data_IF_030708514195
#
_entry.id   IF_030708514195
#
_cell.length_a   1.000
_cell.length_b   1.000
_cell.length_c   1.000
_cell.angle_alpha   90.00
_cell.angle_beta   90.00
_cell.angle_gamma   90.00
#
_symmetry.space_group_name_H-M   'P 1'
#
loop_
_entity.id
_entity.type
_entity.pdbx_description
1 polymer ?
#
# COMPACT_ATOMS: atom_id res chain seq x y z
N UNK A 1 -7.24 5.91 -8.05
CA UNK A 1 -7.78 5.77 -6.39
C UNK A 1 -8.79 6.16 -6.61
N UNK A 2 -10.40 5.43 -6.41
CA UNK A 2 -11.74 5.57 -5.92
C UNK A 2 -12.60 4.54 -5.27
N UNK A 3 -13.12 5.48 -4.11
CA UNK A 3 -13.89 4.76 -3.05
C UNK A 3 -15.82 4.71 -3.66
N UNK A 4 -16.06 4.96 -4.32
CA UNK A 4 -17.17 5.21 -5.21
C UNK A 4 -17.90 6.54 -5.06
N UNK A 5 -17.20 7.43 -4.54
CA UNK A 5 -17.80 8.86 -4.98
C UNK A 5 -17.47 9.39 -6.55
N UNK A 6 -18.49 10.01 -7.16
CA UNK A 6 -18.01 10.60 -8.68
C UNK A 6 -18.97 11.73 -8.13
N UNK A 7 -18.29 13.46 -8.25
CA UNK A 7 -18.83 14.54 -7.51
C UNK A 7 -18.00 15.10 -9.12
N UNK A 8 -18.76 16.27 -9.15
CA UNK A 8 -18.91 16.99 -10.44
C UNK A 8 -19.51 18.24 -10.46
N UNK A 9 -19.71 18.55 -12.19
CA UNK A 9 -20.33 20.23 -11.83
C UNK A 9 -20.45 19.41 -13.80
N UNK A 10 -21.96 19.75 -13.99
CA UNK A 10 -22.41 19.50 -15.24
C UNK A 10 -22.68 20.75 -15.79
N UNK A 11 -22.80 20.78 -17.27
CA UNK A 11 -23.57 22.12 -18.18
C UNK A 11 -24.58 22.33 -17.71
N UNK A 12 -25.03 23.70 -17.86
CA UNK A 12 -26.46 24.73 -17.71
C UNK A 12 -27.06 24.00 -18.53
N UNK A 13 -28.41 23.48 -17.82
CA UNK A 13 -29.79 23.12 -18.49
C UNK A 13 -29.47 21.10 -18.60
N UNK A 14 -28.53 21.00 -17.86
CA UNK A 14 -28.84 19.46 -17.36
C UNK A 14 -29.64 19.03 -16.76
N UNK A 15 -30.04 17.47 -17.19
CA UNK A 15 -31.63 17.39 -15.85
C UNK A 15 -31.22 16.09 -15.80
N UNK A 16 -30.03 15.31 -16.09
CA UNK A 16 -29.79 14.25 -15.80
C UNK A 16 -28.79 14.06 -15.44
N UNK A 17 -28.24 12.87 -14.51
CA UNK A 17 -26.68 12.36 -14.79
C UNK A 17 -26.65 10.75 -14.54
N UNK A 18 -26.09 9.97 -15.01
CA UNK A 18 -25.44 8.47 -14.67
C UNK A 18 -24.07 8.50 -14.56
N UNK A 19 -23.69 7.64 -14.29
CA UNK A 19 -21.99 6.79 -14.06
C UNK A 19 -22.19 5.58 -14.67
N UNK A 20 -21.38 5.15 -15.46
CA UNK A 20 -21.09 3.89 -15.72
C UNK A 20 -19.89 3.77 -15.91
N UNK A 21 -19.70 2.23 -15.75
CA UNK A 21 -18.51 1.31 -15.84
C UNK A 21 -18.53 0.06 -16.60
N UNK A 22 -17.62 -0.23 -17.50
CA UNK A 22 -17.83 -0.99 -18.64
C UNK A 22 -19.03 -1.08 -19.27
N UNK A 23 -19.54 -0.26 -19.59
CA UNK A 23 -20.81 -0.13 -20.20
C UNK A 23 -22.50 -0.48 -19.41
N UNK A 24 -21.81 -0.35 -18.25
CA UNK A 24 -23.30 -0.62 -16.97
C UNK A 24 -23.26 0.21 -16.45
N UNK A 25 -24.69 0.98 -16.20
CA UNK A 25 -25.07 1.63 -15.42
C UNK A 25 -24.57 1.46 -14.17
N UNK A 26 -23.87 2.18 -13.25
CA UNK A 26 -23.58 2.09 -11.72
C UNK A 26 -24.32 2.81 -10.79
N UNK A 27 -24.85 4.17 -11.28
CA UNK A 27 -25.90 4.55 -10.69
C UNK A 27 -26.10 6.27 -11.61
N UNK A 28 -27.16 6.68 -11.37
CA UNK A 28 -28.12 7.99 -12.17
C UNK A 28 -29.15 8.46 -11.22
N UNK A 29 -29.26 9.55 -11.73
CA UNK A 29 -30.33 10.94 -10.75
C UNK A 29 -30.55 11.86 -11.75
N UNK A 30 -31.29 12.34 -11.32
CA UNK A 30 -32.04 13.63 -12.25
C UNK A 30 -31.41 14.74 -11.37
N UNK A 31 -30.97 15.97 -12.65
CA UNK A 31 -30.48 17.12 -11.22
C UNK A 31 -31.15 18.43 -11.36
N UNK A 32 -31.11 18.80 -10.33
CA UNK A 32 -31.59 19.98 -9.97
C UNK A 32 -30.76 21.42 -9.99
N UNK A 33 -29.77 21.12 -10.19
CA UNK A 33 -28.49 22.12 -10.28
C UNK A 33 -27.32 21.42 -11.49
N UNK A 34 -26.16 22.53 -11.02
CA UNK A 34 -24.96 22.02 -11.86
C UNK A 34 -23.82 21.39 -11.18
N UNK A 35 -24.13 20.95 -9.72
CA UNK A 35 -23.20 20.00 -8.92
C UNK A 35 -23.77 18.74 -8.39
N UNK A 36 -23.37 17.56 -8.78
CA UNK A 36 -23.65 16.84 -8.64
C UNK A 36 -22.92 15.77 -7.45
N UNK A 37 -23.13 14.60 -7.05
CA UNK A 37 -22.15 13.74 -6.24
C UNK A 37 -23.05 12.57 -5.99
N UNK A 38 -22.46 11.62 -6.37
CA UNK A 38 -23.39 10.35 -6.33
C UNK A 38 -22.43 8.86 -6.08
N UNK A 39 -22.90 8.29 -5.38
CA UNK A 39 -22.16 7.42 -4.44
C UNK A 39 -22.37 5.95 -5.45
N UNK A 40 -21.16 5.01 -5.78
CA UNK A 40 -21.56 3.91 -6.53
C UNK A 40 -20.67 3.02 -6.23
N UNK A 41 -21.47 1.54 -6.01
CA UNK A 41 -20.47 0.54 -5.70
C UNK A 41 -19.19 0.58 -7.12
N UNK A 42 -18.29 0.17 -7.26
CA UNK A 42 -17.50 0.46 -8.11
C UNK A 42 -16.77 -1.53 -8.25
N UNK A 43 -16.15 -1.91 -9.45
CA UNK A 43 -15.56 -3.15 -9.50
C UNK A 43 -14.73 -2.72 -8.73
N UNK A 44 -13.94 -3.71 -8.04
CA UNK A 44 -12.81 -3.77 -7.62
C UNK A 44 -11.22 -3.77 -9.16
N UNK A 45 -10.23 -3.25 -8.68
CA UNK A 45 -9.27 -3.24 -10.15
C UNK A 45 -9.09 -2.07 -10.63
N UNK A 46 -8.82 -2.19 -11.94
CA UNK A 46 -8.75 -0.96 -13.04
C UNK A 46 -9.94 -0.94 -13.93
N UNK A 47 -10.33 0.13 -14.15
CA UNK A 47 -11.96 0.89 -14.77
C UNK A 47 -11.69 2.22 -15.63
N UNK A 48 -12.53 2.28 -16.63
CA UNK A 48 -12.97 3.52 -16.89
C UNK A 48 -14.15 3.85 -16.86
N UNK A 49 -14.55 4.99 -15.83
CA UNK A 49 -15.78 5.92 -15.51
C UNK A 49 -16.00 6.52 -16.53
N UNK A 50 -17.51 6.48 -17.39
CA UNK A 50 -18.17 7.14 -18.49
C UNK A 50 -19.05 8.07 -17.01
N UNK A 51 -19.04 9.55 -16.88
CA UNK A 51 -20.53 10.20 -16.92
C UNK A 51 -20.84 10.90 -17.99
N UNK A 52 -22.38 10.50 -18.08
CA UNK A 52 -22.75 10.75 -19.32
C UNK A 52 -23.53 11.72 -18.52
N UNK A 53 -24.50 12.79 -19.15
CA UNK A 53 -25.55 14.09 -18.67
C UNK A 53 -26.28 13.84 -19.79
N UNK A 54 -27.73 14.27 -19.36
CA UNK A 54 -28.79 14.58 -20.66
C UNK A 54 -29.30 16.22 -20.04
N UNK A 55 -29.87 17.00 -21.25
CA UNK A 55 -29.91 18.22 -20.68
C UNK A 55 -31.64 18.07 -21.02
N UNK A 56 -32.34 19.16 -20.40
CA UNK A 56 -33.85 19.02 -20.65
C UNK A 56 -34.42 19.11 -22.26
N UNK A 57 -33.62 19.41 -23.32
CA UNK A 57 -33.74 19.09 -24.76
C UNK A 57 -33.77 17.62 -25.65
N UNK A 58 -32.84 17.10 -24.70
CA UNK A 58 -32.82 15.83 -24.51
C UNK A 58 -31.24 15.30 -25.13
N UNK A 59 -30.35 16.14 -25.33
CA UNK A 59 -29.01 15.89 -26.26
C UNK A 59 -27.94 15.85 -24.93
N UNK A 60 -27.50 14.85 -25.41
CA UNK A 60 -26.40 13.76 -24.48
C UNK A 60 -25.20 14.28 -24.40
N UNK A 61 -24.17 14.52 -23.70
CA UNK A 61 -22.75 14.51 -23.49
C UNK A 61 -21.96 13.30 -22.63
N UNK A 62 -21.12 13.24 -22.86
CA UNK A 62 -20.91 12.21 -21.83
C UNK A 62 -18.87 12.70 -21.56
N UNK A 63 -18.26 12.19 -20.28
CA UNK A 63 -16.70 12.13 -20.14
C UNK A 63 -16.18 10.91 -19.95
N UNK A 64 -15.49 10.46 -20.33
CA UNK A 64 -14.40 8.93 -19.86
C UNK A 64 -13.42 9.03 -19.17
N UNK A 65 -13.54 9.17 -17.73
CA UNK A 65 -12.52 9.09 -17.07
C UNK A 65 -11.46 7.66 -16.77
N UNK A 66 -10.43 7.77 -17.47
CA UNK A 66 -9.31 6.27 -17.28
C UNK A 66 -8.81 6.44 -16.55
N UNK A 67 -8.01 5.58 -16.09
CA UNK A 67 -6.97 4.96 -15.17
C UNK A 67 -7.44 5.25 -13.71
N UNK A 68 -8.70 5.08 -13.45
CA UNK A 68 -9.37 4.60 -12.07
C UNK A 68 -9.46 3.52 -11.79
N UNK A 69 -8.38 3.49 -10.07
CA UNK A 69 -8.64 2.19 -9.69
C UNK A 69 -10.03 2.21 -8.63
N UNK A 70 -10.46 1.05 -8.72
CA UNK A 70 -11.99 0.92 -7.74
C UNK A 70 -11.70 0.12 -6.51
N UNK A 71 -11.91 0.73 -5.63
CA UNK A 71 -11.96 0.16 -4.32
C UNK A 71 -13.15 0.06 -3.51
N UNK A 72 -13.48 -0.65 -2.55
CA UNK A 72 -14.89 -0.79 -2.08
C UNK A 72 -14.85 0.46 -0.83
N UNK A 73 -16.74 0.97 -0.73
CA UNK A 73 -16.91 2.06 -0.05
C UNK A 73 -16.10 1.72 1.28
N UNK A 74 -16.58 0.61 2.04
CA UNK A 74 -16.39 -0.05 3.08
C UNK A 74 -14.92 0.12 3.44
N UNK A 75 -13.95 0.59 2.91
CA UNK A 75 -12.29 0.48 2.70
C UNK A 75 -12.13 1.78 2.69
N UNK A 76 -13.29 3.02 2.49
CA UNK A 76 -12.67 4.29 2.50
C UNK A 76 -11.76 4.80 4.46
N UNK A 77 -10.90 5.41 4.18
CA UNK A 77 -9.59 5.90 4.98
C UNK A 77 -10.42 6.53 6.40
N UNK A 78 -9.97 5.78 7.43
CA UNK A 78 -10.92 6.34 8.66
C UNK A 78 -9.94 5.55 9.55
N UNK A 79 -9.69 6.96 10.57
CA UNK A 79 -9.22 6.56 11.57
C UNK A 79 -9.93 5.61 12.58
N UNK A 80 -9.45 3.93 12.75
CA UNK A 80 -9.74 3.40 13.43
C UNK A 80 -9.07 2.52 14.90
N UNK A 81 -9.70 2.28 16.18
CA UNK A 81 -8.76 2.23 17.25
C UNK A 81 -8.22 0.70 17.09
N UNK A 82 -6.81 0.68 17.08
CA UNK A 82 -6.34 -0.38 17.05
C UNK A 82 -7.01 -1.60 18.39
N UNK A 83 -7.10 -2.65 17.96
CA UNK A 83 -7.25 -3.60 19.22
C UNK A 83 -6.52 -5.21 18.87
N UNK A 84 -6.53 -6.17 20.04
CA UNK A 84 -5.74 -7.31 19.87
C UNK A 84 -6.98 -8.19 19.75
N UNK A 85 -6.36 -9.00 18.58
CA UNK A 85 -7.59 -10.18 18.55
C UNK A 85 -6.64 -11.55 18.51
N UNK A 86 -7.35 -11.68 19.80
CA UNK A 86 -6.57 -12.87 20.40
C UNK A 86 -6.57 -14.42 19.81
N UNK A 87 -7.87 -14.32 18.80
CA UNK A 87 -8.22 -15.60 17.77
C UNK A 87 -7.36 -15.34 16.78
N UNK A 88 -7.69 -14.31 16.39
CA UNK A 88 -6.58 -14.28 15.25
C UNK A 88 -5.00 -14.54 15.45
N UNK A 89 -4.45 -14.07 16.37
CA UNK A 89 -3.05 -14.05 16.63
C UNK A 89 -3.19 -15.47 17.17
N UNK A 90 -3.25 -16.25 17.96
CA UNK A 90 -3.34 -17.98 17.89
C UNK A 90 -3.50 -18.65 16.80
N UNK A 91 -4.12 -18.42 15.59
CA UNK A 91 -4.24 -18.96 14.43
C UNK A 91 -3.23 -18.64 13.30
N UNK A 92 -2.84 -17.35 13.35
CA UNK A 92 -1.99 -17.28 12.46
C UNK A 92 -0.36 -17.23 13.07
N UNK A 93 -0.05 -17.51 14.70
CA UNK A 93 1.24 -17.67 15.40
C UNK A 93 1.14 -18.93 15.07
N UNK A 94 0.27 -19.99 15.25
CA UNK A 94 0.32 -21.52 14.68
C UNK A 94 0.92 -21.67 13.33
N UNK A 95 0.29 -21.06 12.28
CA UNK A 95 0.62 -21.13 10.85
C UNK A 95 2.13 -20.39 10.52
N UNK A 96 2.59 -19.27 11.28
CA UNK A 96 3.92 -18.63 11.26
C UNK A 96 5.28 -19.44 11.56
N UNK A 97 4.61 -19.99 13.08
CA UNK A 97 5.39 -20.68 13.36
C UNK A 97 6.00 -22.20 12.44
N UNK A 98 5.45 -22.54 11.80
CA UNK A 98 5.72 -23.97 11.28
C UNK A 98 6.97 -23.75 9.89
N UNK A 99 6.50 -22.48 9.79
CA UNK A 99 8.15 -21.69 8.83
C UNK A 99 9.47 -22.62 9.31
N UNK A 100 10.10 -23.28 8.48
CA UNK A 100 11.91 -23.57 8.77
C UNK A 100 12.56 -22.45 8.15
N UNK A 101 12.73 -21.57 9.25
CA UNK A 101 13.37 -20.00 9.34
C UNK A 101 12.66 -19.44 10.13
N UNK A 102 13.28 -18.14 10.66
CA UNK A 102 12.73 -16.94 11.27
C UNK A 102 11.60 -16.14 10.08
N UNK A 103 10.40 -16.39 11.32
CA UNK A 103 9.44 -15.27 10.35
C UNK A 103 8.44 -14.60 11.32
N UNK A 104 8.32 -13.42 10.91
CA UNK A 104 7.55 -12.42 11.29
C UNK A 104 6.22 -11.86 11.01
N UNK A 105 4.78 -11.83 11.42
CA UNK A 105 3.90 -11.06 11.25
C UNK A 105 3.24 -10.19 12.03
N UNK A 106 2.92 -9.00 11.28
CA UNK A 106 1.45 -8.10 11.67
C UNK A 106 0.38 -7.92 10.49
N UNK A 107 -0.93 -7.99 11.09
CA UNK A 107 -1.71 -7.47 10.44
C UNK A 107 -2.80 -6.92 11.31
N UNK A 108 -3.54 -5.89 10.55
CA UNK A 108 -4.37 -5.39 11.34
C UNK A 108 -5.68 -5.06 10.31
N UNK A 109 -7.21 -4.79 10.61
CA UNK A 109 -8.24 -4.49 10.32
C UNK A 109 -7.94 -3.08 10.48
N UNK A 110 -8.51 -2.18 8.82
CA UNK A 110 -8.44 -1.19 9.22
C UNK A 110 -9.79 -0.89 8.91
N UNK A 111 -10.50 -1.52 8.86
CA UNK A 111 -11.95 -1.20 9.09
C UNK A 111 -12.71 -1.44 10.14
N UNK A 112 -12.26 -2.70 11.04
CA UNK A 112 -12.90 -2.63 12.63
C UNK A 112 -12.00 -2.58 13.18
N UNK A 113 -10.68 -2.26 13.17
CA UNK A 113 -9.57 -2.10 14.51
C UNK A 113 -8.81 -3.65 15.06
N UNK A 114 -9.65 -4.83 14.65
CA UNK A 114 -8.84 -6.05 14.99
C UNK A 114 -7.54 -6.31 14.35
N UNK A 115 -6.48 -6.77 14.94
CA UNK A 115 -5.29 -7.43 14.90
C UNK A 115 -4.24 -8.19 15.58
N UNK A 116 -3.47 -8.44 14.64
CA UNK A 116 -1.99 -9.44 15.50
C UNK A 116 -1.38 -9.67 14.81
N UNK A 117 -0.37 -10.12 15.88
CA UNK A 117 1.25 -9.52 15.62
C UNK A 117 1.87 -10.77 16.27
N UNK A 118 3.09 -11.51 15.89
CA UNK A 118 3.98 -12.21 16.07
C UNK A 118 5.07 -12.02 15.69
N UNK A 119 6.19 -11.83 16.85
CA UNK A 119 7.42 -11.30 16.46
C UNK A 119 7.33 -9.92 15.85
N UNK A 120 6.90 -9.71 15.92
CA UNK A 120 6.40 -8.05 15.14
C UNK A 120 6.93 -7.17 14.54
N UNK A 121 7.59 -6.99 15.79
CA UNK A 121 9.15 -6.27 15.93
C UNK A 121 10.69 -6.44 16.00
N UNK A 122 10.80 -8.11 15.40
CA UNK A 122 11.98 -8.82 14.86
C UNK A 122 12.35 -7.56 14.17
N UNK A 123 13.78 -7.37 13.70
CA UNK A 123 14.42 -6.67 12.39
C UNK A 123 14.94 -7.60 11.76
N UNK A 124 14.27 -7.23 10.12
CA UNK A 124 14.80 -8.39 8.97
C UNK A 124 15.38 -7.67 7.85
N UNK A 125 16.26 -7.87 7.15
CA UNK A 125 16.75 -7.05 6.02
C UNK A 125 15.90 -6.77 5.54
N UNK A 126 15.45 -4.95 5.09
CA UNK A 126 14.55 -4.96 4.91
C UNK A 126 14.15 -5.03 3.22
N UNK A 127 15.36 -4.96 2.62
CA UNK A 127 15.23 -5.28 1.06
C UNK A 127 14.60 -4.69 0.21
N UNK A 128 13.64 -4.52 -0.53
CA UNK A 128 12.74 -3.48 -1.50
C UNK A 128 11.72 -3.29 -0.74
N UNK A 129 11.58 -3.79 0.55
CA UNK A 129 10.60 -2.95 0.81
C UNK A 129 9.94 -1.61 1.30
N UNK A 130 11.14 -1.24 1.30
CA UNK A 130 11.83 0.09 2.00
C UNK A 130 11.75 1.28 0.77
N UNK A 131 11.47 0.86 -0.16
CA UNK A 131 11.21 1.40 -1.87
C UNK A 131 10.28 2.21 -1.09
N UNK A 132 8.85 1.80 -0.86
CA UNK A 132 7.81 2.74 -0.50
C UNK A 132 8.47 3.96 0.47
N UNK A 133 9.09 3.84 1.76
CA UNK A 133 9.36 4.76 2.44
C UNK A 133 9.83 6.04 1.23
N UNK A 134 11.00 5.34 0.74
CA UNK A 134 11.77 6.34 -0.19
C UNK A 134 10.63 7.47 -1.29
N UNK A 135 9.76 6.24 -2.20
CA UNK A 135 8.53 6.98 -2.73
C UNK A 135 7.56 7.82 -2.07
N UNK A 136 7.38 7.97 -0.76
CA UNK A 136 6.30 8.50 0.01
C UNK A 136 7.21 9.60 0.49
N UNK A 137 8.41 9.82 0.81
CA UNK A 137 10.05 10.83 0.80
C UNK A 137 9.72 11.58 -0.31
N UNK A 138 9.93 11.07 -1.66
CA UNK A 138 9.77 11.73 -3.22
C UNK A 138 8.76 12.51 -3.28
N UNK A 139 7.55 12.01 -2.90
CA UNK A 139 6.15 12.39 -3.18
C UNK A 139 6.05 13.81 -2.33
N UNK A 140 6.63 13.48 -1.21
CA UNK A 140 6.38 14.56 0.16
C UNK A 140 7.05 15.85 -0.69
N UNK A 141 8.81 15.70 -1.34
CA UNK A 141 9.51 16.52 -1.49
C UNK A 141 8.91 17.22 -2.57
N UNK A 142 8.41 16.27 -4.39
CA UNK A 142 7.94 16.70 -4.74
C UNK A 142 6.38 17.54 -5.15
N UNK A 143 6.16 17.70 -4.07
CA UNK A 143 4.82 18.21 -3.72
C UNK A 143 3.76 18.27 -4.97
N UNK A 144 3.03 17.23 -5.48
CA UNK A 144 2.11 16.66 -6.52
C UNK A 144 2.78 15.75 -7.68
N UNK A 145 1.50 15.19 -8.09
CA UNK A 145 2.11 14.09 -8.63
C UNK A 145 3.10 14.09 -9.93
N UNK A 146 4.31 13.46 -10.01
CA UNK A 146 5.30 13.66 -11.17
C UNK A 146 4.62 13.51 -12.60
N UNK A 147 4.34 14.24 -13.88
CA UNK A 147 3.80 13.88 -14.97
C UNK A 147 4.65 12.60 -15.60
N UNK A 148 3.70 12.06 -16.42
CA UNK A 148 4.02 10.89 -16.77
C UNK A 148 5.24 11.21 -17.16
N UNK A 149 6.00 9.70 -17.87
CA UNK A 149 7.27 10.00 -18.24
C UNK A 149 8.15 11.37 -17.94
N UNK A 150 7.98 11.99 -17.01
CA UNK A 150 8.81 12.81 -16.32
C UNK A 150 10.44 11.91 -15.52
N UNK A 151 11.46 12.29 -15.18
CA UNK A 151 12.19 11.63 -14.50
C UNK A 151 12.09 11.59 -12.98
N UNK A 152 11.78 12.10 -12.03
CA UNK A 152 10.82 11.47 -11.17
C UNK A 152 9.57 10.36 -11.44
N UNK A 153 8.79 10.84 -11.94
CA UNK A 153 7.85 9.98 -12.64
C UNK A 153 8.37 8.48 -13.30
N UNK A 154 8.83 8.40 -14.09
CA UNK A 154 9.38 7.04 -14.55
C UNK A 154 10.21 6.49 -13.33
N UNK A 155 10.70 7.08 -12.88
CA UNK A 155 11.96 6.48 -11.49
C UNK A 155 10.86 6.08 -10.66
N UNK A 156 10.12 6.53 -9.87
CA UNK A 156 9.14 6.16 -9.39
C UNK A 156 8.04 4.92 -9.60
N UNK A 157 7.78 4.89 -11.22
CA UNK A 157 7.02 3.62 -11.76
C UNK A 157 7.89 2.58 -11.66
N UNK A 158 9.04 2.56 -11.76
CA UNK A 158 9.94 1.75 -12.10
C UNK A 158 10.76 1.07 -10.75
N UNK A 159 10.73 1.51 -9.76
CA UNK A 159 11.11 1.62 -8.51
C UNK A 159 9.63 0.36 -7.71
N UNK A 160 8.35 1.04 -8.11
CA UNK A 160 7.68 0.71 -7.11
C UNK A 160 7.12 -0.87 -7.98
N UNK A 161 7.31 -0.51 -9.51
CA UNK A 161 6.26 -1.88 -10.19
C UNK A 161 6.92 -3.05 -10.44
N UNK A 162 8.49 -2.58 -10.94
CA UNK A 162 9.40 -3.57 -10.92
C UNK A 162 10.41 -3.78 -9.91
N UNK A 163 11.04 -3.11 -8.99
CA UNK A 163 11.40 -2.73 -7.91
C UNK A 163 12.78 -2.39 -8.23
N UNK A 164 12.98 -1.87 -9.24
CA UNK A 164 14.06 -1.41 -9.82
C UNK A 164 15.19 -0.76 -9.24
N UNK A 165 16.17 -1.05 -8.58
CA UNK A 165 17.25 -0.88 -7.87
C UNK A 165 18.07 0.44 -8.27
N UNK A 166 18.54 1.01 -9.02
CA UNK A 166 19.15 2.11 -10.26
C UNK A 166 17.83 2.95 -9.97
N UNK A 167 17.03 3.07 -10.00
CA UNK A 167 15.78 3.95 -10.03
C UNK A 167 15.58 4.18 -8.33
N UNK A 168 15.69 3.48 -7.47
CA UNK A 168 15.47 3.75 -6.09
C UNK A 168 16.97 4.63 -5.49
N UNK A 169 18.17 4.37 -6.17
CA UNK A 169 19.77 4.86 -5.90
C UNK A 169 18.84 6.40 -6.88
N UNK A 170 18.75 6.33 -7.76
CA UNK A 170 18.68 7.66 -8.48
C UNK A 170 17.68 9.07 -7.67
N UNK A 171 16.36 7.94 -7.10
CA UNK A 171 15.43 8.71 -6.17
C UNK A 171 15.95 9.13 -4.67
N UNK A 172 17.11 8.77 -4.37
CA UNK A 172 17.68 9.30 -3.33
C UNK A 172 18.75 9.80 -3.35
N UNK A 173 19.52 10.04 -4.38
CA UNK A 173 20.33 11.04 -5.10
C UNK A 173 19.50 12.34 -5.42
N UNK A 174 18.42 12.35 -6.29
CA UNK A 174 17.14 13.22 -6.45
C UNK A 174 17.43 14.31 -5.11
N UNK A 175 16.79 13.31 -4.00
CA UNK A 175 16.30 13.72 -2.93
C UNK A 175 17.24 14.93 -2.02
N UNK A 176 18.62 14.58 -2.27
CA UNK A 176 19.17 15.33 -0.98
C UNK A 176 21.20 14.97 -1.91
N UNK A 177 21.18 15.08 -3.41
CA UNK A 177 22.55 14.58 -3.65
C UNK A 177 23.40 13.16 -3.58
N UNK A 178 22.92 12.73 -2.70
CA UNK A 178 23.36 11.11 -2.53
C UNK A 178 22.72 10.13 -2.05
N UNK A 179 22.92 9.00 -1.98
CA UNK A 179 22.38 7.82 -2.02
C UNK A 179 22.11 7.80 -0.04
N UNK A 180 23.41 8.35 0.29
CA UNK A 180 23.32 8.44 1.73
C UNK A 180 22.62 9.56 2.43
N UNK A 181 22.54 10.70 1.76
CA UNK A 181 22.25 11.37 2.28
C UNK A 181 20.20 11.66 1.90
N UNK A 182 19.62 11.16 1.07
CA UNK A 182 18.62 10.22 0.84
C UNK A 182 18.33 9.89 1.30
N UNK A 183 18.98 8.65 2.09
CA UNK A 183 18.77 7.82 3.11
C UNK A 183 18.40 8.67 4.24
N UNK A 184 18.72 9.19 5.07
CA UNK A 184 18.78 10.37 6.31
C UNK A 184 17.51 11.07 5.57
N UNK A 185 16.98 11.38 4.60
CA UNK A 185 15.75 11.88 4.33
C UNK A 185 14.70 11.10 4.76
N UNK A 186 14.55 10.05 4.01
CA UNK A 186 14.32 8.52 4.44
C UNK A 186 13.51 8.57 5.75
N UNK A 187 14.65 8.23 6.57
CA UNK A 187 14.56 7.97 8.27
C UNK A 187 14.30 8.98 8.65
N UNK A 188 14.70 10.31 8.61
CA UNK A 188 13.99 11.32 8.70
C UNK A 188 11.99 11.13 9.03
N UNK A 189 11.43 11.15 7.65
CA UNK A 189 10.33 10.74 7.60
C UNK A 189 9.47 9.97 8.53
N UNK A 190 10.01 8.12 7.99
CA UNK A 190 10.31 7.17 8.86
C UNK A 190 9.57 7.84 10.34
N UNK A 191 10.54 7.86 10.76
CA UNK A 191 10.90 8.71 12.17
C UNK A 191 9.71 9.43 12.48
N UNK A 192 9.16 10.37 11.74
CA UNK A 192 7.98 12.08 12.08
C UNK A 192 6.80 10.52 11.60
N UNK A 193 6.84 9.29 11.67
CA UNK A 193 5.84 8.80 11.57
C UNK A 193 5.24 7.85 12.08
N UNK A 194 6.27 7.53 13.67
CA UNK A 194 6.62 6.67 14.34
C UNK A 194 7.18 5.11 13.58
N UNK A 195 7.78 5.11 12.75
CA UNK A 195 8.26 4.35 12.62
C UNK A 195 10.23 3.84 13.06
N UNK A 196 10.52 3.67 13.89
CA UNK A 196 11.55 3.51 14.71
C UNK A 196 12.19 2.33 14.85
N UNK A 197 11.62 1.17 14.31
CA UNK A 197 12.01 0.20 14.08
C UNK A 197 12.57 -0.21 12.55
N UNK A 198 12.97 0.81 11.64
CA UNK A 198 13.50 0.65 10.78
C UNK A 198 14.47 1.87 10.44
N UNK A 199 15.40 1.50 9.33
CA UNK A 199 16.54 1.92 8.96
C UNK A 199 16.42 1.57 7.87
N UNK A 200 16.89 2.89 6.72
CA UNK A 200 17.50 2.73 5.37
C UNK A 200 19.06 3.45 5.32
N UNK A 201 19.90 2.75 5.14
CA UNK A 201 21.59 3.03 4.84
C UNK A 201 21.89 2.58 3.20
N UNK A 202 22.23 4.23 2.45
CA UNK A 202 22.74 4.31 1.50
C UNK A 202 22.09 3.46 0.44
N UNK A 203 22.86 3.07 -0.65
CA UNK A 203 21.71 2.75 -1.91
C UNK A 203 21.54 1.22 -1.86
N UNK A 204 20.87 1.04 -2.57
CA UNK A 204 20.36 -0.89 -2.64
C UNK A 204 21.64 -1.80 -2.74
N UNK A 205 22.73 -0.87 -3.58
CA UNK A 205 24.29 -1.91 -3.91
C UNK A 205 24.89 -1.73 -3.09
N UNK A 206 24.55 -1.43 -1.75
CA UNK A 206 25.81 -1.16 -0.21
C UNK A 206 25.44 -2.24 0.30
N UNK A 207 27.00 -2.89 0.39
CA UNK A 207 27.07 -4.16 1.64
C UNK A 207 26.25 -3.85 2.94
N UNK A 208 26.06 -4.82 3.38
CA UNK A 208 25.38 -4.60 4.78
C UNK A 208 26.86 -4.18 5.69
N UNK A 209 26.36 -3.30 6.98
CA UNK A 209 27.40 -3.10 7.89
C UNK A 209 27.49 -4.24 8.59
N UNK A 210 28.32 -4.68 9.86
CA UNK A 210 28.51 -5.33 10.95
C UNK A 210 28.14 -4.57 11.90
N UNK A 211 27.22 -5.34 12.99
CA UNK A 211 26.48 -4.23 14.02
C UNK A 211 25.54 -5.16 15.26
N UNK A 212 25.19 -5.17 15.91
CA UNK A 212 24.65 -5.57 16.82
C UNK A 212 23.32 -4.99 16.10
N UNK A 213 21.81 -5.43 16.62
CA UNK A 213 20.39 -5.06 16.67
C UNK A 213 19.86 -4.65 18.16
N UNK A 214 19.71 -3.39 17.71
CA UNK A 214 19.49 -2.43 19.29
C UNK A 214 18.27 -2.97 19.91
N UNK A 215 17.50 -3.94 19.31
CA UNK A 215 15.66 -4.01 19.42
C UNK A 215 15.52 -5.51 19.83
N UNK A 216 15.29 -6.12 21.40
CA UNK A 216 15.01 -7.39 21.76
C UNK A 216 13.36 -7.51 21.46
N UNK A 217 13.44 -8.87 20.99
CA UNK A 217 12.21 -9.56 20.32
C UNK A 217 12.34 -11.14 20.44
N UNK A 218 11.16 -11.21 20.65
CA UNK A 218 11.22 -13.35 21.00
C UNK A 218 11.69 -13.61 19.68
N UNK A 219 11.85 -13.70 18.54
CA UNK A 219 12.91 -14.31 18.02
C UNK A 219 13.51 -13.13 16.75
N UNK A 220 14.82 -13.15 16.93
CA UNK A 220 15.86 -11.73 15.58
C UNK A 220 16.33 -12.60 14.73
N UNK A 221 15.90 -12.67 13.60
CA UNK A 221 16.90 -13.23 12.81
C UNK A 221 18.53 -12.50 12.40
N UNK A 222 19.77 -13.93 12.61
CA UNK A 222 20.57 -13.58 12.55
C UNK A 222 21.06 -13.01 11.19
N UNK A 223 21.34 -11.92 11.24
CA UNK A 223 21.81 -11.50 9.95
C UNK A 223 22.90 -9.61 10.07
N UNK A 224 24.03 -9.56 9.63
CA UNK A 224 24.55 -8.05 10.03
C UNK A 224 23.86 -6.44 9.81
N UNK A 225 24.43 -5.88 10.17
CA UNK A 225 23.44 -4.06 9.85
C UNK A 225 23.56 -3.69 8.89
N UNK A 226 22.62 -3.29 8.04
CA UNK A 226 22.09 -2.80 7.18
C UNK A 226 21.01 -2.45 7.09
N UNK A 227 20.28 -2.19 5.80
CA UNK A 227 18.89 -1.78 5.80
C UNK A 227 17.90 -2.38 6.39
N UNK A 228 17.14 -2.58 7.60
CA UNK A 228 16.19 -3.34 8.34
C UNK A 228 15.18 -2.80 8.66
N UNK A 229 13.86 -3.64 8.45
CA UNK A 229 12.39 -3.08 8.93
C UNK A 229 12.21 -4.29 9.93
N UNK A 230 10.52 -3.92 10.43
CA UNK A 230 9.87 -4.93 11.04
C UNK A 230 8.41 -4.98 10.17
N UNK A 231 7.98 -6.67 10.39
CA UNK A 231 6.51 -6.88 10.25
C UNK A 231 5.48 -5.43 10.83
N UNK A 232 6.06 -4.89 11.13
CA UNK A 232 5.01 -3.64 12.21
C UNK A 232 5.46 -2.33 11.76
N UNK A 233 6.53 -1.88 11.29
CA UNK A 233 6.71 -0.94 10.61
C UNK A 233 5.79 -0.26 9.17
N UNK A 234 6.70 -1.56 8.87
CA UNK A 234 5.56 -1.95 7.18
C UNK A 234 4.65 -1.31 6.93
N UNK A 235 3.72 -2.48 7.80
CA UNK A 235 2.20 -2.59 8.16
C UNK A 235 1.63 -0.93 8.73
N UNK A 236 2.68 -0.61 9.60
CA UNK A 236 2.32 0.94 9.86
C UNK A 236 2.01 2.24 8.61
N UNK A 237 3.46 2.10 7.85
CA UNK A 237 3.81 2.93 6.72
C UNK A 237 2.51 2.65 5.62
N UNK A 238 1.95 1.06 5.45
CA UNK A 238 0.74 1.18 4.58
C UNK A 238 0.00 1.75 5.10
N UNK A 239 -0.37 1.89 6.19
CA UNK A 239 -1.91 2.34 6.89
C UNK A 239 -1.98 4.10 6.69
N UNK A 240 -0.59 4.65 7.40
CA UNK A 240 -0.19 6.10 6.76
C UNK A 240 -0.34 6.29 5.60
N UNK A 241 -0.03 5.76 5.03
CA UNK A 241 -0.73 6.09 3.20
C UNK A 241 -1.69 5.63 2.93
N UNK A 242 -2.68 4.95 3.26
CA UNK A 242 -3.71 4.73 3.12
C UNK A 242 -4.82 5.46 3.90
N UNK A 243 -3.88 6.02 4.87
CA UNK A 243 -4.76 7.58 6.14
C UNK A 243 -4.85 8.53 5.13
N UNK A 244 -3.73 8.81 4.37
CA UNK A 244 -3.00 9.47 3.84
C UNK A 244 -3.85 10.11 2.34
N UNK A 245 -4.18 9.09 1.90
CA UNK A 245 -5.00 9.06 0.42
C UNK A 245 -6.06 9.65 0.58
N UNK A 246 -7.05 9.45 1.92
CA UNK A 246 -7.69 10.21 2.87
C UNK A 246 -8.10 11.38 3.17
N UNK A 247 -6.85 12.59 3.15
CA UNK A 247 -6.36 13.59 3.98
C UNK A 247 -6.28 13.38 5.58
N UNK A 248 -5.73 12.31 5.87
CA UNK A 248 -5.67 12.01 7.53
C UNK A 248 -4.42 11.19 7.57
N UNK A 249 -4.09 11.21 9.06
CA UNK A 249 -3.10 10.11 9.85
C UNK A 249 -1.31 11.18 9.85
N UNK A 250 -0.46 10.11 10.28
CA UNK A 250 0.36 10.43 10.88
C UNK A 250 1.60 11.39 9.38
N UNK A 251 1.23 10.45 8.39
CA UNK A 251 1.95 10.87 7.24
C UNK A 251 1.59 12.19 6.55
N UNK A 252 0.12 12.34 6.84
CA UNK A 252 -0.17 13.83 6.29
C UNK A 252 0.21 14.76 6.79
N UNK A 253 -0.15 14.32 8.54
CA UNK A 253 0.36 15.50 9.63
C UNK A 253 1.70 15.89 9.78
N UNK A 254 2.63 14.73 9.51
CA UNK A 254 4.33 15.25 9.24
C UNK A 254 4.71 15.81 8.20
N UNK A 255 4.07 14.77 6.75
CA UNK A 255 4.34 15.35 5.96
C UNK A 255 3.77 16.56 5.11
N UNK A 256 3.34 17.57 5.32
CA UNK A 256 2.40 18.75 4.67
C UNK A 256 2.66 18.62 2.81
N UNK A 257 3.80 18.52 2.61
CA UNK A 257 4.30 18.64 0.97
C UNK A 257 3.57 17.49 0.39
N UNK A 258 3.25 15.92 1.19
CA UNK A 258 2.43 15.30 1.03
C UNK A 258 1.23 14.85 0.53
N UNK A 259 0.46 15.39 -1.02
CA UNK A 259 -1.07 15.93 -1.27
C UNK A 259 -1.70 14.25 -0.88
N UNK A 260 -3.19 14.25 -0.62
CA UNK A 260 -4.35 13.32 -0.81
C UNK A 260 -3.96 12.64 -2.09
N UNK A 261 -3.71 13.48 -3.28
CA UNK A 261 -3.76 12.30 -4.23
C UNK A 261 -2.30 12.05 -4.72
N UNK A 262 -1.15 12.63 -4.03
CA UNK A 262 0.14 11.83 -3.93
C UNK A 262 -0.14 10.28 -3.91
N UNK A 263 -0.79 10.10 -2.42
CA UNK A 263 -0.81 9.12 -1.53
C UNK A 263 -1.74 8.10 -2.62
N UNK A 264 -2.82 8.63 -3.06
CA UNK A 264 -3.37 7.88 -3.66
C UNK A 264 -2.60 7.49 -5.16
N UNK A 265 -1.78 8.24 -5.67
CA UNK A 265 -0.85 7.98 -6.89
C UNK A 265 -0.07 6.95 -6.33
N UNK A 266 0.45 6.73 -5.46
CA UNK A 266 1.36 6.07 -5.01
C UNK A 266 1.03 4.29 -4.77
N UNK A 267 -0.27 4.16 -3.57
CA UNK A 267 -1.09 3.56 -3.60
C UNK A 267 -1.83 2.29 -5.38
N UNK A 268 -1.79 3.64 -6.34
CA UNK A 268 -2.20 3.29 -7.80
C UNK A 268 -0.52 2.69 -8.47
N UNK A 269 0.56 3.06 -7.59
CA UNK A 269 1.79 1.88 -8.84
C UNK A 269 1.73 0.89 -7.66
N UNK A 270 1.44 1.02 -6.27
CA UNK A 270 1.81 -0.35 -5.55
C UNK A 270 0.14 -1.47 -5.93
N UNK A 271 -0.60 -1.17 -6.63
CA UNK A 271 -1.88 -1.77 -7.23
C UNK A 271 -0.81 -2.78 -9.05
N UNK A 272 -0.17 -1.70 -9.21
CA UNK A 272 0.76 -2.43 -10.48
C UNK A 272 1.89 -3.26 -10.21
N UNK A 273 2.30 -3.85 -9.36
CA UNK A 273 3.60 -4.26 -8.87
C UNK A 273 3.37 -5.90 -9.58
N UNK A 274 4.29 -6.23 -10.37
CA UNK A 274 4.99 -6.70 -10.89
C UNK A 274 5.71 -8.15 -10.57
N UNK A 275 5.56 -8.55 -9.69
CA UNK A 275 6.29 -9.25 -8.94
C UNK A 275 5.87 -11.16 -8.65
N UNK A 276 6.73 -11.64 -8.06
CA UNK A 276 5.73 -12.67 -7.73
C UNK A 276 4.98 -13.35 -7.05
N UNK A 277 3.75 -13.90 -7.25
CA UNK A 277 2.93 -13.90 -6.14
C UNK A 277 2.81 -14.24 -4.39
N UNK A 278 2.57 -13.25 -3.45
CA UNK A 278 3.47 -13.11 -2.14
C UNK A 278 1.60 -13.31 -1.44
N UNK A 279 1.75 -12.17 -0.53
CA UNK A 279 0.57 -11.42 -0.57
C UNK A 279 -0.94 -11.65 -1.29
N UNK A 280 -0.95 -11.28 -2.56
CA UNK A 280 -1.61 -10.97 -3.18
C UNK A 280 -2.06 -12.57 -3.96
N UNK A 281 -1.43 -13.67 -3.44
CA UNK A 281 -1.74 -14.87 -4.04
C UNK A 281 -3.70 -14.94 -3.48
N UNK A 282 -3.34 -14.60 -2.31
CA UNK A 282 -5.01 -14.54 -1.83
C UNK A 282 -6.43 -13.78 -2.90
N UNK A 283 -5.76 -13.22 -3.54
CA UNK A 283 -6.29 -12.25 -4.98
C UNK A 283 -6.67 -13.43 -6.10
N UNK A 284 -5.84 -14.19 -6.63
CA UNK A 284 -5.88 -15.54 -7.53
C UNK A 284 -6.58 -16.86 -6.62
N UNK A 285 -6.92 -16.94 -5.34
CA UNK A 285 -7.70 -18.07 -4.96
C UNK A 285 -8.97 -17.39 -4.44
N UNK A 286 -9.39 -15.95 -4.49
CA UNK A 286 -10.42 -15.61 -3.73
C UNK A 286 -11.19 -14.45 -4.86
N UNK A 287 -11.80 -14.57 -5.59
CA UNK A 287 -13.43 -13.78 -6.42
C UNK A 287 -13.38 -12.56 -5.00
N UNK A 288 -12.89 -11.13 -5.91
CA UNK A 288 -13.37 -10.03 -5.12
C UNK A 288 -12.64 -9.35 -3.89
N UNK A 289 -11.09 -10.32 -4.21
CA UNK A 289 -10.42 -9.63 -3.05
C UNK A 289 -9.34 -8.54 -4.54
N UNK A 290 -8.98 -8.17 -4.06
CA UNK A 290 -7.44 -7.26 -4.65
C UNK A 290 -6.02 -6.68 -3.39
N UNK A 291 -4.83 -6.57 -3.90
CA UNK A 291 -3.72 -6.90 -3.30
C UNK A 291 -3.11 -5.59 -3.63
N UNK A 292 -2.99 -4.29 -2.61
CA UNK A 292 -1.55 -3.58 -3.31
C UNK A 292 -0.02 -3.49 -1.90
N UNK A 293 0.47 -4.15 -2.63
CA UNK A 293 1.70 -4.14 -1.76
C UNK A 293 2.98 -4.12 -2.48
N UNK A 294 3.66 -4.36 -1.64
CA UNK A 294 5.66 -3.97 -2.12
C UNK A 294 6.18 -5.19 -1.21
N UNK A 295 6.89 -5.81 -2.16
CA UNK A 295 7.71 -6.95 -1.58
C UNK A 295 9.13 -6.69 -1.31
N UNK A 296 9.89 -7.32 -1.14
CA UNK A 296 11.53 -7.55 -0.84
C UNK A 296 12.32 -8.55 -0.63
N UNK A 297 13.01 -8.99 -1.50
CA UNK A 297 14.00 -10.09 -1.01
C UNK A 297 15.50 -10.00 -1.30
N UNK A 298 15.99 -10.84 -0.92
CA UNK A 298 17.51 -11.19 -1.32
C UNK A 298 17.01 -12.64 -1.03
N UNK A 299 18.71 -13.35 -1.27
CA UNK A 299 18.80 -14.61 -0.87
C UNK A 299 18.33 -15.26 0.70
N UNK A 300 18.43 -14.61 1.62
CA UNK A 300 18.37 -15.11 2.80
C UNK A 300 17.19 -14.71 3.48
N UNK A 301 16.56 -13.24 2.64
CA UNK A 301 15.44 -12.62 3.39
C UNK A 301 14.34 -12.36 2.12
N UNK A 302 12.70 -12.96 2.36
CA UNK A 302 11.83 -13.08 1.90
C UNK A 302 10.43 -12.62 2.21
N UNK A 303 9.84 -10.96 2.18
CA UNK A 303 9.28 -10.44 2.59
C UNK A 303 7.46 -9.90 1.50
N UNK A 304 6.53 -9.61 2.16
CA UNK A 304 5.49 -8.66 1.58
C UNK A 304 4.80 -8.15 2.65
N UNK A 305 4.81 -7.08 2.17
CA UNK A 305 3.67 -6.13 3.24
C UNK A 305 2.60 -5.55 2.33
N UNK A 306 1.49 -5.27 2.45
CA UNK A 306 0.21 -4.45 1.54
C UNK A 306 -0.99 -4.33 2.40
N UNK A 307 -1.78 -3.86 1.54
CA UNK A 307 -3.22 -3.86 2.04
C UNK A 307 -4.08 -4.67 1.11
N UNK A 308 -4.88 -5.54 1.52
CA UNK A 308 -6.23 -6.74 0.75
C UNK A 308 -7.18 -5.71 1.37
N UNK A 309 -7.68 -5.65 -0.07
CA UNK A 309 -9.14 -5.31 0.08
C UNK A 309 -10.39 -6.22 -0.55
N UNK A 310 -11.40 -6.24 0.12
CA UNK A 310 -12.90 -6.83 -0.11
C UNK A 310 -13.52 -6.24 -0.25
N UNK A 311 -14.99 -6.43 -0.37
CA UNK A 311 -16.31 -5.73 -0.52
C UNK A 311 -16.24 -5.08 0.90
N UNK A 312 -16.55 -6.01 2.08
CA UNK A 312 -16.85 -5.77 3.37
C UNK A 312 -15.69 -4.31 4.27
N UNK A 313 -14.50 -4.13 3.37
CA UNK A 313 -13.28 -3.75 4.23
C UNK A 313 -12.25 -3.97 3.53
N UNK A 314 -11.10 -3.27 4.39
CA UNK A 314 -9.35 -3.58 4.27
C UNK A 314 -8.48 -3.91 5.46
N UNK A 315 -8.00 -4.83 5.35
CA UNK A 315 -7.10 -5.03 6.42
C UNK A 315 -5.23 -4.79 5.92
N UNK A 316 -4.62 -4.08 6.50
CA UNK A 316 -2.67 -4.59 6.44
C UNK A 316 -2.42 -5.36 7.16
N UNK A 317 -1.46 -6.07 6.28
CA UNK A 317 -1.15 -7.26 6.47
C UNK A 317 0.88 -7.46 6.19
N UNK A 318 2.07 -7.59 6.96
CA UNK A 318 3.13 -7.78 6.86
C UNK A 318 3.80 -8.88 7.09
N UNK A 319 4.56 -9.13 6.17
CA UNK A 319 4.92 -11.26 7.07
C UNK A 319 6.56 -10.57 5.95
N UNK A 320 7.20 -10.87 6.98
CA UNK A 320 8.33 -11.18 7.18
C UNK A 320 9.67 -12.60 7.07
N UNK A 321 10.28 -13.44 6.66
CA UNK A 321 10.91 -14.20 6.62
C UNK A 321 12.38 -14.34 6.72
N UNK A 322 13.04 -15.12 7.25
CA UNK A 322 14.67 -15.20 7.49
C UNK A 322 15.24 -16.09 7.74
N UNK A 323 15.54 -16.89 6.92
CA UNK A 323 16.55 -18.06 6.84
C UNK A 323 18.17 -18.19 6.50
N UNK A 324 19.49 -18.14 7.37
CA UNK A 324 20.54 -17.87 6.36
C UNK A 324 21.20 -19.10 5.63
N UNK A 325 20.53 -19.87 5.40
CA UNK A 325 20.86 -20.84 3.99
C UNK A 325 19.67 -21.00 2.89
N UNK A 326 19.28 -19.48 3.25
CA UNK A 326 18.64 -18.87 1.95
C UNK A 326 17.01 -19.43 2.06
N UNK A 327 16.06 -18.54 1.30
CA UNK A 327 15.04 -18.28 1.25
C UNK A 327 14.02 -18.54 -0.41
N UNK A 328 13.44 -19.19 -0.21
CA UNK A 328 12.14 -19.58 -1.57
C UNK A 328 10.89 -19.41 -1.19
N UNK A 329 9.95 -20.52 -2.56
CA UNK A 329 8.78 -20.45 -2.36
C UNK A 329 8.30 -20.52 -1.21
N UNK A 330 8.27 -21.01 -0.19
CA UNK A 330 8.01 -21.37 1.07
C UNK A 330 7.34 -20.40 1.39
N UNK A 331 8.55 -18.79 1.30
CA UNK A 331 7.83 -17.99 2.07
C UNK A 331 7.17 -16.92 1.28
N UNK A 332 6.44 -17.08 -0.04
CA UNK A 332 5.45 -16.60 -0.64
C UNK A 332 4.67 -17.25 -0.50
N UNK A 333 4.26 -18.75 -0.24
CA UNK A 333 3.28 -19.24 0.07
C UNK A 333 2.59 -18.96 1.38
N UNK A 334 4.21 -18.63 2.47
CA UNK A 334 3.44 -17.95 4.01
C UNK A 334 2.68 -16.85 3.92
N UNK A 335 3.28 -16.19 3.11
CA UNK A 335 2.51 -14.57 2.94
C UNK A 335 1.20 -14.72 2.49
N UNK A 336 0.88 -15.15 1.58
CA UNK A 336 -0.43 -15.77 0.61
C UNK A 336 -1.27 -16.37 1.94
N UNK A 337 -0.96 -17.63 2.74
CA UNK A 337 -1.60 -18.19 3.76
C UNK A 337 -2.04 -17.25 4.81
N UNK A 338 -0.99 -16.67 5.23
CA UNK A 338 -1.49 -14.99 6.60
C UNK A 338 -2.27 -14.43 5.77
N UNK A 339 -2.58 -14.23 4.59
CA UNK A 339 -3.85 -12.91 3.97
C UNK A 339 -4.61 -14.19 4.12
N UNK A 340 -5.04 -14.87 3.49
CA UNK A 340 -6.19 -15.67 3.23
C UNK A 340 -6.65 -16.06 4.74
N UNK A 341 -5.93 -16.24 5.77
CA UNK A 341 -6.53 -16.83 7.08
C UNK A 341 -7.20 -15.51 7.54
N UNK A 342 -6.36 -14.36 7.50
CA UNK A 342 -6.54 -13.04 7.77
C UNK A 342 -7.93 -12.71 7.26
N UNK A 343 -8.09 -12.86 5.72
CA UNK A 343 -9.39 -12.57 5.19
C UNK A 343 -10.67 -13.20 5.34
N UNK A 344 -10.31 -14.74 5.81
CA UNK A 344 -11.54 -15.53 6.42
C UNK A 344 -11.97 -15.06 7.72
N UNK A 345 -11.21 -14.37 8.73
CA UNK A 345 -11.13 -14.18 9.94
C UNK A 345 -11.81 -12.82 9.72
N UNK A 346 -12.22 -11.85 9.15
CA UNK A 346 -12.33 -10.56 8.61
C UNK A 346 -13.76 -10.70 8.13
N UNK A 347 -13.80 -11.79 7.41
CA UNK A 347 -15.46 -11.49 6.42
C UNK A 347 -16.41 -12.29 7.40
N UNK A 348 -15.94 -12.46 8.26
CA UNK A 348 -17.42 -12.95 9.58
C UNK A 348 -17.78 -11.88 10.51
#
# INVERSE_FOLDING_TARGET
MSYGAVTGRAARGTRFVAVLANGRVLASKPLRGRRFSLSVTLPLGELSLRVLTVSGNGRRSSRTVREVYGLPAAARPRVVRSRQDAVLARRLRTLVKSYNGTAGFYVQSLTGGGGAGWNAKAHFPAASTLKLAIAAAVLARHSGIPPPGSYVGSLLREMITVSDDAAANALEVWLAGSTYAGSQRVNALMRSIGLIDSLMYGGYEVRSLSGPIPVEVDEQPDFGVGKYTTARDMASLWRALWLASGARGPLRDAQPGLTPADARHLLWLAAHVRDQPKLDRVAGERRGVDVLHKAGWISQARHDTGLVFWRGGVFVAGVMTFRSSGVGLSSDVLAGRVAARSLEHFRR
#
